data_IF_339241664951
#
_entry.id   IF_339241664951
#
_cell.length_a   1.000
_cell.length_b   1.000
_cell.length_c   1.000
_cell.angle_alpha   90.00
_cell.angle_beta   90.00
_cell.angle_gamma   90.00
#
_symmetry.space_group_name_H-M   'P 1'
#
loop_
_entity.id
_entity.type
_entity.pdbx_description
1 polymer ?
#
# COMPACT_ATOMS: atom_id res chain seq x y z
N UNK A 1 15.08 -9.82 2.85
CA UNK A 1 15.42 -8.58 4.58
C UNK A 1 14.21 -9.19 5.05
N UNK A 2 14.84 -8.73 6.25
CA UNK A 2 14.04 -8.79 7.52
C UNK A 2 13.07 -8.56 7.94
N UNK A 3 11.71 -8.87 8.41
CA UNK A 3 10.50 -7.52 8.74
C UNK A 3 10.78 -6.61 9.59
N UNK A 4 10.89 -6.07 9.20
CA UNK A 4 11.10 -4.71 10.23
C UNK A 4 10.12 -4.45 11.11
N UNK A 5 9.14 -4.78 11.25
CA UNK A 5 7.68 -4.31 11.80
C UNK A 5 7.00 -5.38 12.83
N UNK A 6 6.56 -5.36 14.09
CA UNK A 6 6.15 -6.21 14.84
C UNK A 6 4.89 -6.68 14.53
N UNK A 7 4.18 -7.99 14.41
CA UNK A 7 2.88 -8.70 13.72
C UNK A 7 1.68 -7.81 13.71
N UNK A 8 1.53 -7.12 15.23
CA UNK A 8 0.16 -6.05 15.18
C UNK A 8 0.38 -5.35 14.08
N UNK A 9 1.00 -5.01 13.38
CA UNK A 9 1.28 -3.66 12.38
C UNK A 9 0.33 -4.18 10.89
N UNK A 10 -0.38 -5.35 10.90
CA UNK A 10 -0.91 -6.11 9.74
C UNK A 10 -2.20 -5.57 10.19
N UNK A 11 -2.84 -5.90 11.34
CA UNK A 11 -4.18 -6.11 11.29
C UNK A 11 -4.72 -4.42 11.49
N UNK A 12 -3.45 -3.59 12.33
CA UNK A 12 -3.84 -2.07 12.16
C UNK A 12 -3.47 -1.72 11.28
N UNK A 13 -2.61 -2.37 9.83
CA UNK A 13 -2.80 -1.47 8.69
C UNK A 13 -4.28 -1.89 7.85
N UNK A 14 -5.01 -2.93 8.11
CA UNK A 14 -6.49 -3.23 7.87
C UNK A 14 -7.43 -1.62 8.34
N UNK A 15 -7.27 -1.70 9.72
CA UNK A 15 -8.02 -0.56 10.23
C UNK A 15 -7.43 0.65 9.90
N UNK A 16 -6.45 1.18 9.83
CA UNK A 16 -5.84 2.48 9.02
C UNK A 16 -6.83 2.35 7.61
N UNK A 17 -6.25 1.33 6.72
CA UNK A 17 -6.96 1.66 5.48
C UNK A 17 -8.55 1.74 5.22
N UNK A 18 -9.45 0.90 6.20
CA UNK A 18 -11.09 1.00 6.60
C UNK A 18 -11.39 2.33 6.84
N UNK A 19 -10.32 3.15 8.08
CA UNK A 19 -10.62 4.36 8.24
C UNK A 19 -10.46 5.15 6.78
N UNK A 20 -9.41 5.16 6.55
CA UNK A 20 -8.94 6.23 5.40
C UNK A 20 -10.09 6.17 3.91
N UNK A 21 -10.93 4.40 4.01
CA UNK A 21 -11.68 5.02 3.36
C UNK A 21 -13.03 5.52 3.61
N UNK A 22 -13.19 5.62 4.92
CA UNK A 22 -14.16 6.15 5.54
C UNK A 22 -14.51 7.87 5.70
N UNK A 23 -12.88 7.88 5.83
CA UNK A 23 -12.70 9.75 6.33
C UNK A 23 -13.53 10.30 5.19
N UNK A 24 -13.07 10.49 3.83
CA UNK A 24 -13.74 11.42 2.93
C UNK A 24 -15.20 10.97 2.73
N UNK A 25 -15.77 10.32 3.30
CA UNK A 25 -16.92 10.19 2.93
C UNK A 25 -18.07 10.68 4.17
N UNK A 26 -16.97 10.84 5.75
CA UNK A 26 -17.69 11.50 6.82
C UNK A 26 -17.67 12.66 6.78
N UNK A 27 -16.09 13.37 6.03
CA UNK A 27 -16.21 14.40 6.05
C UNK A 27 -17.19 15.62 4.68
N UNK A 28 -17.54 14.77 4.16
CA UNK A 28 -18.55 14.97 3.02
C UNK A 28 -19.79 15.39 3.93
N UNK A 29 -20.33 14.35 4.42
CA UNK A 29 -21.56 14.67 5.39
C UNK A 29 -21.49 15.61 6.55
N UNK A 30 -20.83 15.91 7.22
CA UNK A 30 -20.53 17.31 7.75
C UNK A 30 -19.76 18.65 7.18
N UNK A 31 -20.02 18.42 5.89
CA UNK A 31 -20.22 19.73 4.88
C UNK A 31 -18.96 20.86 5.19
N UNK A 32 -18.05 19.90 6.14
CA UNK A 32 -16.46 20.51 6.68
C UNK A 32 -15.60 21.39 5.43
N UNK A 33 -15.62 20.19 3.88
CA UNK A 33 -15.20 20.10 2.88
C UNK A 33 -15.53 21.63 2.04
N UNK A 34 -14.35 22.37 1.76
CA UNK A 34 -14.38 23.87 1.02
C UNK A 34 -13.80 23.32 -0.04
N UNK A 35 -13.58 24.25 -1.16
CA UNK A 35 -13.19 24.26 -2.68
C UNK A 35 -11.44 24.28 -2.55
N UNK A 36 -11.18 24.63 -1.44
CA UNK A 36 -9.94 25.09 -1.12
C UNK A 36 -9.03 24.32 -0.17
N UNK A 37 -9.78 23.51 0.78
CA UNK A 37 -9.73 22.63 1.32
C UNK A 37 -9.57 21.05 0.67
N UNK A 38 -10.20 20.97 -0.33
CA UNK A 38 -10.78 20.01 -1.22
C UNK A 38 -9.36 18.91 -1.22
N UNK A 39 -8.17 19.28 -2.06
CA UNK A 39 -6.85 19.10 -2.48
C UNK A 39 -6.41 18.45 -1.03
N UNK A 40 -6.48 19.40 -0.24
CA UNK A 40 -5.45 18.69 1.10
C UNK A 40 -5.97 17.53 1.76
N UNK A 41 -7.43 17.34 2.13
CA UNK A 41 -8.06 16.42 2.51
C UNK A 41 -8.06 14.82 1.11
N UNK A 42 -7.40 14.98 -0.04
CA UNK A 42 -7.56 14.17 -0.95
C UNK A 42 -6.25 13.48 -0.81
N UNK A 43 -5.30 14.40 -0.85
CA UNK A 43 -3.56 13.67 -0.66
C UNK A 43 -3.84 13.49 0.74
N UNK A 44 -4.10 14.24 1.80
CA UNK A 44 -4.45 13.44 3.37
C UNK A 44 -4.47 11.73 3.57
N UNK A 45 -5.73 11.55 2.64
CA UNK A 45 -6.70 10.08 2.56
C UNK A 45 -5.25 9.54 1.95
N UNK A 46 -4.74 10.07 0.86
CA UNK A 46 -4.14 8.82 -0.51
C UNK A 46 -2.66 8.77 1.09
N UNK A 47 -2.16 9.61 1.57
CA UNK A 47 -1.21 9.16 2.11
C UNK A 47 -1.57 8.46 3.65
N UNK A 48 -2.65 8.57 4.01
CA UNK A 48 -3.49 7.41 4.74
C UNK A 48 -3.24 6.35 4.63
N UNK A 49 -3.28 6.16 3.46
CA UNK A 49 -3.95 4.82 2.66
C UNK A 49 -2.56 4.07 2.28
N UNK A 50 -1.52 5.05 1.64
CA UNK A 50 -0.14 4.83 1.44
C UNK A 50 0.55 3.83 2.79
N UNK A 51 0.12 4.86 3.72
CA UNK A 51 0.93 4.31 5.41
C UNK A 51 0.19 2.67 5.64
N UNK A 52 -0.87 2.58 5.32
CA UNK A 52 -1.93 1.60 5.76
C UNK A 52 -0.94 0.39 4.82
N UNK A 53 -0.87 0.57 3.53
CA UNK A 53 -0.39 -0.57 2.60
C UNK A 53 0.74 -0.74 3.15
N UNK A 54 1.84 0.22 3.36
CA UNK A 54 3.60 -0.17 3.46
C UNK A 54 3.17 -0.71 5.00
N UNK A 55 2.04 -0.82 5.75
CA UNK A 55 2.40 -1.21 7.75
C UNK A 55 1.74 -2.97 7.24
N UNK A 56 1.06 -3.23 6.04
CA UNK A 56 0.90 -4.42 5.98
C UNK A 56 1.85 -4.93 5.35
N UNK A 57 2.63 -4.45 4.14
CA UNK A 57 3.66 -4.81 3.48
C UNK A 57 4.99 -5.39 3.92
N UNK A 58 5.28 -4.53 5.68
CA UNK A 58 6.42 -4.45 6.39
C UNK A 58 6.18 -5.05 7.73
N UNK A 59 4.81 -5.68 7.68
CA UNK A 59 4.53 -6.35 8.93
C UNK A 59 5.00 -7.99 9.39
N UNK A 60 5.63 -8.21 9.98
CA UNK A 60 5.87 -9.72 10.37
C UNK A 60 4.45 -10.36 10.54
N UNK A 61 4.50 -12.18 9.80
CA UNK A 61 3.47 -13.03 9.75
C UNK A 61 3.83 -13.13 11.32
N UNK A 62 2.54 -14.14 11.82
CA UNK A 62 2.90 -14.90 13.21
C UNK A 62 3.57 -16.14 12.52
N UNK A 63 3.75 -16.96 12.90
CA UNK A 63 4.79 -17.96 12.33
C UNK A 63 5.49 -18.41 10.79
N UNK A 64 7.01 -17.13 11.15
CA UNK A 64 7.48 -16.91 10.13
C UNK A 64 8.38 -18.10 9.18
N UNK A 65 7.46 -18.85 8.67
CA UNK A 65 9.02 -20.29 8.44
C UNK A 65 9.61 -19.44 6.78
N UNK A 66 10.35 -20.25 6.71
CA UNK A 66 11.26 -19.65 5.18
C UNK A 66 11.02 -19.85 3.92
N UNK A 67 9.84 -20.11 4.26
CA UNK A 67 8.90 -19.75 2.84
C UNK A 67 7.98 -18.52 3.03
N UNK A 68 7.49 -18.43 3.60
CA UNK A 68 7.03 -17.12 3.97
C UNK A 68 7.42 -16.16 3.99
N UNK A 69 9.03 -16.05 4.59
CA UNK A 69 9.92 -14.94 4.16
C UNK A 69 10.59 -14.53 2.66
N UNK A 70 10.19 -15.82 1.96
CA UNK A 70 10.87 -15.79 0.47
C UNK A 70 9.63 -14.98 -0.47
N UNK A 71 8.55 -15.07 -0.12
CA UNK A 71 7.07 -14.52 -0.80
C UNK A 71 7.33 -13.28 -0.09
N UNK A 72 7.44 -12.85 0.88
CA UNK A 72 7.64 -11.41 1.43
C UNK A 72 8.85 -10.24 0.19
N UNK A 73 9.56 -11.23 0.64
CA UNK A 73 11.34 -11.06 0.06
C UNK A 73 10.93 -10.22 -1.81
N UNK A 74 10.02 -11.48 -2.08
CA UNK A 74 9.99 -11.45 -3.96
C UNK A 74 8.67 -10.01 -3.69
N UNK A 75 7.99 -9.65 -3.36
CA UNK A 75 6.91 -8.86 -3.19
C UNK A 75 7.33 -7.63 -2.65
N UNK A 76 7.96 -7.58 -1.83
CA UNK A 76 9.07 -6.28 -1.72
C UNK A 76 10.08 -6.35 -2.36
N UNK A 77 10.95 -6.99 -3.04
CA UNK A 77 11.78 -6.48 -4.17
C UNK A 77 10.38 -5.95 -5.68
N UNK A 78 9.87 -6.76 -6.02
CA UNK A 78 9.06 -6.04 -6.77
C UNK A 78 8.35 -4.65 -6.72
N UNK A 79 7.50 -4.67 -5.17
CA UNK A 79 7.13 -3.39 -4.80
C UNK A 79 8.59 -2.39 -5.30
N UNK A 80 9.92 -2.36 -4.57
CA UNK A 80 10.99 -1.56 -4.74
C UNK A 80 11.28 -1.16 -6.52
N UNK A 81 11.12 -2.26 -7.07
CA UNK A 81 11.77 -2.11 -8.71
C UNK A 81 10.37 -1.77 -9.64
N UNK A 82 9.55 -1.66 -9.30
CA UNK A 82 7.84 -0.90 -9.85
C UNK A 82 8.07 0.58 -9.19
N UNK A 83 8.54 0.66 -8.17
CA UNK A 83 8.52 2.26 -7.55
C UNK A 83 9.42 2.85 -8.25
N UNK A 84 10.40 2.47 -8.77
CA UNK A 84 11.65 2.97 -9.26
C UNK A 84 11.29 3.12 -10.86
N UNK A 85 10.65 2.28 -11.13
CA UNK A 85 10.11 2.59 -12.76
C UNK A 85 9.00 3.84 -12.73
N UNK A 86 8.21 3.60 -11.76
CA UNK A 86 7.48 4.74 -11.43
C UNK A 86 7.65 6.27 -11.39
N UNK A 87 9.05 6.38 -10.02
CA UNK A 87 9.40 7.24 -9.74
C UNK A 87 10.27 7.96 -11.18
N UNK A 88 10.79 6.87 -11.94
CA UNK A 88 11.60 7.43 -13.34
C UNK A 88 10.36 7.84 -14.40
N UNK A 89 9.13 7.15 -14.67
CA UNK A 89 8.74 7.85 -15.52
C UNK A 89 7.86 8.78 -15.13
N UNK A 90 7.26 8.89 -14.00
CA UNK A 90 6.91 10.52 -13.49
C UNK A 90 7.72 11.42 -13.66
N UNK A 91 9.05 11.27 -13.34
CA UNK A 91 9.92 12.11 -13.70
C UNK A 91 10.21 12.49 -15.29
N UNK A 92 10.28 11.63 -16.15
CA UNK A 92 10.67 11.39 -17.33
C UNK A 92 9.24 12.76 -17.74
N UNK A 93 7.70 12.36 -17.52
CA UNK A 93 6.63 12.72 -18.01
C UNK A 93 6.26 14.33 -17.66
N UNK A 94 7.05 14.76 -16.25
CA UNK A 94 7.45 16.23 -15.77
C UNK A 94 8.20 16.84 -16.50
N UNK A 95 9.13 16.11 -17.02
CA UNK A 95 10.25 16.90 -17.95
C UNK A 95 9.92 17.31 -19.41
N UNK A 96 8.55 16.29 -20.00
CA UNK A 96 7.66 16.38 -20.99
C UNK A 96 6.66 17.31 -20.86
N UNK A 97 5.95 17.86 -19.78
CA UNK A 97 4.84 18.29 -19.50
C UNK A 97 5.19 19.92 -19.09
N UNK A 98 6.20 20.00 -18.85
CA UNK A 98 6.78 21.48 -18.12
C UNK A 98 6.21 22.24 -17.02
N UNK A 99 5.45 21.06 -16.82
CA UNK A 99 4.14 22.02 -15.20
C UNK A 99 4.17 20.48 -14.20
N UNK A 100 4.30 21.52 -12.82
CA UNK A 100 4.60 20.19 -11.77
C UNK A 100 3.75 19.78 -10.91
N UNK A 101 2.29 20.14 -11.04
CA UNK A 101 1.09 19.89 -10.44
C UNK A 101 0.27 18.70 -10.08
N UNK A 102 -0.35 18.08 -10.94
CA UNK A 102 -0.87 16.99 -10.75
C UNK A 102 -1.18 15.87 -11.61
N UNK A 103 -0.11 15.26 -11.47
CA UNK A 103 0.08 13.48 -12.65
C UNK A 103 0.74 13.01 -11.32
N UNK A 104 0.01 11.82 -11.01
CA UNK A 104 0.54 10.47 -10.65
C UNK A 104 0.34 10.14 -8.79
N UNK A 105 -0.32 10.63 -7.94
CA UNK A 105 -0.65 9.62 -6.93
C UNK A 105 -1.37 8.38 -7.02
N UNK A 106 -2.42 8.77 -7.85
CA UNK A 106 -3.51 7.30 -8.01
C UNK A 106 -2.77 5.76 -8.47
N UNK A 107 -2.00 6.06 -9.10
CA UNK A 107 -1.35 5.05 -10.14
C UNK A 107 -0.03 4.48 -8.80
N UNK A 108 0.67 4.75 -7.97
CA UNK A 108 1.33 4.41 -6.96
C UNK A 108 0.41 3.74 -6.09
N UNK A 109 -0.87 4.05 -5.71
CA UNK A 109 -1.85 3.59 -4.88
C UNK A 109 -2.35 2.54 -4.96
N UNK A 110 -2.93 2.35 -6.42
CA UNK A 110 -2.95 1.31 -6.63
C UNK A 110 -2.06 0.04 -6.89
N UNK A 111 -0.75 0.11 -7.42
CA UNK A 111 -0.25 -0.36 -7.54
C UNK A 111 0.23 -0.98 -6.14
N UNK A 112 0.27 -0.51 -5.16
CA UNK A 112 0.68 -0.79 -3.42
C UNK A 112 -0.38 -1.91 -3.08
N UNK A 113 -1.81 -1.64 -3.65
CA UNK A 113 -3.00 -2.48 -3.02
C UNK A 113 -2.53 -3.73 -3.94
N UNK A 114 -2.36 -3.63 -5.71
CA UNK A 114 -2.20 -4.73 -6.30
C UNK A 114 -0.89 -5.95 -5.40
N UNK A 115 0.30 -5.19 -4.55
CA UNK A 115 1.31 -5.61 -3.72
C UNK A 115 0.27 -6.31 -2.85
N UNK A 116 0.21 -5.67 -1.82
CA UNK A 116 -0.78 -6.00 -1.18
C UNK A 116 -1.62 -7.26 -1.22
N UNK A 117 -2.26 -7.39 -2.41
CA UNK A 117 -3.26 -8.39 -2.81
C UNK A 117 -2.62 -9.80 -3.17
N UNK A 118 -1.20 -9.70 -3.53
CA UNK A 118 -0.47 -10.77 -3.76
C UNK A 118 0.31 -11.59 -2.64
N UNK A 119 0.90 -10.43 -1.69
CA UNK A 119 0.97 -10.80 -0.55
C UNK A 119 0.30 -11.62 0.62
N UNK A 120 -1.10 -10.86 0.09
CA UNK A 120 -2.18 -11.90 1.30
C UNK A 120 -2.27 -13.23 -0.04
N UNK A 121 -2.15 -13.35 -0.92
CA UNK A 121 -2.55 -14.49 -1.76
C UNK A 121 -1.37 -15.75 -1.51
N UNK A 122 -0.43 -15.18 -1.94
CA UNK A 122 0.81 -15.78 -1.27
C UNK A 122 1.07 -16.53 -0.55
N UNK A 123 0.81 -15.97 0.73
CA UNK A 123 0.23 -16.40 2.33
C UNK A 123 -0.60 -17.18 2.10
N UNK A 124 -1.38 -17.16 2.09
CA UNK A 124 -2.73 -18.15 1.87
C UNK A 124 -2.39 -19.50 1.16
N UNK A 125 -2.15 -18.96 -0.12
CA UNK A 125 -1.60 -20.31 -0.71
C UNK A 125 -0.77 -21.20 -0.03
N UNK A 126 0.52 -20.63 0.63
CA UNK A 126 1.40 -21.17 1.65
C UNK A 126 0.80 -22.03 2.59
N UNK A 127 -0.24 -21.22 3.41
CA UNK A 127 -1.04 -22.09 4.23
C UNK A 127 -1.60 -23.89 3.64
N UNK A 128 -2.33 -22.95 2.96
CA UNK A 128 -2.87 -24.48 2.18
C UNK A 128 -2.04 -25.35 1.12
N UNK A 129 -1.15 -24.95 0.93
CA UNK A 129 0.01 -26.48 0.69
C UNK A 129 0.66 -26.97 1.84
N UNK A 130 0.43 -26.13 2.64
CA UNK A 130 0.95 -27.24 4.33
C UNK A 130 -0.31 -28.28 4.64
N UNK A 131 -1.65 -27.59 4.46
CA UNK A 131 -2.85 -28.35 5.18
C UNK A 131 -3.00 -30.02 4.37
N UNK A 132 -2.51 -29.45 2.62
CA UNK A 132 -2.77 -30.70 2.03
C UNK A 132 -1.52 -31.61 1.84
N UNK A 133 -0.52 -31.42 1.66
CA UNK A 133 0.79 -32.33 2.26
C UNK A 133 0.64 -32.94 3.30
N UNK A 134 0.01 -32.76 4.59
CA UNK A 134 -0.57 -33.74 5.13
C UNK A 134 -1.37 -34.95 5.13
#
# INVERSE_FOLDING_TARGET
MKALLPVYCRPLGYVVLLVALFIPFILVMQGVVTDTNLLFYKECTKLLMMAGCLLIIFALSKNESRETEQIRNSAVRNAIFLTFLFVFGGMLWRVMQGDVINVDTSSFLTFLVFNVLCLEFGLKKALVDRFFKR
#
